data_IF_464302207170
#
_entry.id   IF_464302207170
#
_cell.length_a   1.000
_cell.length_b   1.000
_cell.length_c   1.000
_cell.angle_alpha   90.00
_cell.angle_beta   90.00
_cell.angle_gamma   90.00
#
_symmetry.space_group_name_H-M   'P 1'
#
loop_
_entity.id
_entity.type
_entity.pdbx_description
1 polymer ?
#
# COMPACT_ATOMS: atom_id res chain seq x y z
N UNK A 1 11.37 3.08 -9.49
CA UNK A 1 11.17 1.72 -8.49
C UNK A 1 11.97 0.45 -9.51
N UNK A 2 12.55 -0.77 -8.80
CA UNK A 2 13.43 -1.76 -9.21
C UNK A 2 12.46 -2.96 -8.89
N UNK A 3 12.11 -3.56 -9.83
CA UNK A 3 11.52 -5.02 -9.69
C UNK A 3 12.29 -5.85 -10.53
N UNK A 4 12.75 -7.07 -9.17
CA UNK A 4 13.61 -7.85 -9.96
C UNK A 4 13.37 -9.19 -10.39
N UNK A 5 12.44 -9.52 -9.87
CA UNK A 5 11.29 -10.66 -10.39
C UNK A 5 10.03 -10.54 -10.89
N UNK A 6 9.39 -10.89 -12.38
CA UNK A 6 8.28 -10.68 -12.78
C UNK A 6 8.49 -10.85 -14.42
N UNK A 7 6.89 -10.75 -15.07
CA UNK A 7 7.24 -10.85 -16.72
C UNK A 7 7.32 -9.64 -17.25
N UNK A 8 7.72 -9.88 -18.17
CA UNK A 8 8.68 -8.26 -18.55
C UNK A 8 7.21 -7.12 -18.94
N UNK A 9 6.48 -7.60 -19.23
CA UNK A 9 5.20 -6.79 -19.06
C UNK A 9 4.78 -5.83 -17.43
N UNK A 10 5.10 -6.61 -16.20
CA UNK A 10 5.53 -6.25 -15.04
C UNK A 10 6.21 -5.49 -14.89
N UNK A 11 7.35 -6.04 -15.39
CA UNK A 11 8.71 -4.66 -15.28
C UNK A 11 8.57 -3.29 -15.87
N UNK A 12 8.07 -3.58 -17.18
CA UNK A 12 7.71 -2.09 -18.23
C UNK A 12 7.11 -1.43 -17.27
N UNK A 13 5.93 -1.94 -16.78
CA UNK A 13 4.77 -0.98 -16.13
C UNK A 13 5.34 -0.50 -14.76
N UNK A 14 6.05 -1.35 -13.97
CA UNK A 14 6.40 -0.97 -13.20
C UNK A 14 7.59 0.41 -13.17
N UNK A 15 8.44 0.08 -13.96
CA UNK A 15 9.30 1.05 -14.94
C UNK A 15 8.91 2.52 -15.23
N UNK A 16 7.68 2.22 -16.14
CA UNK A 16 6.56 3.22 -16.52
C UNK A 16 6.37 4.29 -15.52
N UNK A 17 5.56 3.60 -14.21
CA UNK A 17 4.85 4.35 -13.32
C UNK A 17 5.98 5.32 -12.77
N UNK A 18 7.36 4.73 -12.16
CA UNK A 18 8.60 5.07 -11.18
C UNK A 18 7.89 4.89 -9.77
N UNK A 19 8.85 5.62 -8.99
CA UNK A 19 7.62 5.38 -7.45
C UNK A 19 6.68 6.45 -7.33
N UNK A 20 5.43 5.81 -6.99
CA UNK A 20 3.97 6.39 -7.14
C UNK A 20 3.63 6.64 -5.96
N UNK A 21 3.34 7.66 -5.44
CA UNK A 21 3.44 8.47 -4.18
C UNK A 21 1.48 8.56 -4.03
N UNK A 22 1.15 7.35 -3.50
CA UNK A 22 -0.41 7.24 -3.58
C UNK A 22 -0.85 7.73 -2.87
N UNK A 23 -0.79 9.00 -1.60
CA UNK A 23 -1.42 10.02 -1.68
C UNK A 23 -1.79 11.18 -2.65
N UNK A 24 -0.65 11.11 -3.66
CA UNK A 24 -0.94 11.89 -4.85
C UNK A 24 -1.72 11.41 -6.18
N UNK A 25 -1.67 9.94 -6.16
CA UNK A 25 -1.72 9.23 -6.97
C UNK A 25 -3.47 8.46 -6.95
N UNK A 26 -3.80 8.54 -5.75
CA UNK A 26 -5.88 8.30 -5.41
C UNK A 26 -5.55 9.08 -4.07
N UNK A 27 -6.94 9.11 -4.07
CA UNK A 27 -7.58 9.86 -2.90
C UNK A 27 -7.67 8.93 -1.50
N UNK A 28 -7.10 9.68 -0.44
CA UNK A 28 -6.40 9.26 0.73
C UNK A 28 -7.20 10.01 1.96
N UNK A 29 -8.10 9.01 3.05
CA UNK A 29 -8.25 10.14 4.16
C UNK A 29 -7.67 9.14 5.02
N UNK A 30 -6.85 10.48 5.98
CA UNK A 30 -6.08 10.33 7.43
C UNK A 30 -6.79 10.19 8.51
N UNK A 31 -6.95 9.34 9.03
CA UNK A 31 -7.77 9.04 10.64
C UNK A 31 -6.54 9.34 11.53
N UNK A 32 -7.06 10.13 12.45
CA UNK A 32 -5.96 10.49 13.68
C UNK A 32 -6.79 9.52 15.27
N UNK A 33 -6.03 8.70 15.83
CA UNK A 33 -6.47 8.39 17.18
C UNK A 33 -5.71 8.96 18.54
N UNK A 34 -5.98 8.38 19.36
CA UNK A 34 -5.36 9.36 20.24
C UNK A 34 -3.91 8.22 20.30
N UNK A 35 -3.53 7.13 19.67
CA UNK A 35 -2.40 6.44 19.89
C UNK A 35 -1.78 5.72 18.23
N UNK A 36 -2.76 6.14 17.23
CA UNK A 36 -2.98 5.46 15.97
C UNK A 36 -3.10 6.88 15.06
N UNK A 37 -2.56 5.99 13.50
CA UNK A 37 -2.58 6.63 12.83
C UNK A 37 -3.45 6.19 11.42
N UNK A 38 -4.00 6.16 10.97
CA UNK A 38 -5.16 5.48 10.15
C UNK A 38 -5.37 6.10 8.35
N UNK A 39 -4.67 5.46 7.52
CA UNK A 39 -4.74 6.15 6.27
C UNK A 39 -5.53 4.97 5.06
N UNK A 40 -6.80 5.36 4.94
CA UNK A 40 -7.92 4.72 4.03
C UNK A 40 -7.47 5.30 2.34
N UNK A 41 -6.81 4.16 1.83
CA UNK A 41 -6.47 4.62 0.54
C UNK A 41 -7.72 3.88 -0.39
N UNK A 42 -8.37 4.96 -1.11
CA UNK A 42 -9.70 3.96 -2.46
C UNK A 42 -8.66 4.49 -3.58
N UNK A 43 -8.38 2.85 -3.84
CA UNK A 43 -7.61 2.63 -5.10
C UNK A 43 -8.28 2.78 -6.77
N UNK A 44 -9.56 2.73 -6.09
CA UNK A 44 -10.83 2.88 -7.23
C UNK A 44 -11.11 4.49 -7.86
N UNK A 45 -10.78 5.39 -6.83
CA UNK A 45 -10.97 7.12 -7.38
C UNK A 45 -9.51 7.04 -8.53
N UNK A 46 -8.59 6.47 -8.84
CA UNK A 46 -8.03 6.65 -9.46
C UNK A 46 -7.45 5.24 -10.58
N UNK A 47 -7.34 5.98 -12.06
CA UNK A 47 -7.66 5.46 -13.27
C UNK A 47 -6.03 4.82 -13.25
N UNK A 48 -5.34 5.09 -13.20
CA UNK A 48 -4.14 4.70 -12.51
C UNK A 48 -3.45 3.22 -11.91
N UNK A 49 -3.92 3.69 -10.65
CA UNK A 49 -4.11 2.91 -9.75
C UNK A 49 -5.11 1.71 -10.02
N UNK A 50 -6.57 1.32 -10.68
CA UNK A 50 -7.40 0.91 -11.11
C UNK A 50 -6.72 0.16 -12.30
N UNK A 51 -5.96 0.71 -13.06
CA UNK A 51 -5.42 -0.04 -13.96
C UNK A 51 -3.95 -0.89 -13.65
N UNK A 52 -3.30 -0.55 -12.43
CA UNK A 52 -2.10 -1.41 -11.86
C UNK A 52 -2.60 -2.41 -10.92
N UNK A 53 -3.90 -2.36 -10.43
CA UNK A 53 -4.74 -3.41 -9.69
C UNK A 53 -5.10 -4.56 -10.37
N UNK A 54 -5.72 -4.01 -11.77
CA UNK A 54 -5.99 -4.78 -12.68
C UNK A 54 -4.87 -5.90 -13.36
N UNK A 55 -3.90 -5.30 -13.56
CA UNK A 55 -2.59 -6.04 -13.91
C UNK A 55 -2.00 -6.77 -13.22
N UNK A 56 -1.49 -6.43 -11.40
CA UNK A 56 -1.34 -7.25 -10.95
C UNK A 56 -2.38 -8.54 -10.41
N UNK A 57 -3.63 -8.42 -10.59
CA UNK A 57 -4.23 -9.19 -10.29
C UNK A 57 -4.37 -10.41 -11.15
N UNK A 58 -3.93 -9.86 -12.05
CA UNK A 58 -3.48 -11.64 -13.42
C UNK A 58 -2.53 -12.15 -12.91
N UNK A 59 -1.64 -11.54 -12.20
CA UNK A 59 0.14 -12.05 -12.02
C UNK A 59 -0.01 -12.26 -10.23
N UNK A 60 -1.11 -11.75 -9.15
CA UNK A 60 -0.48 -12.17 -8.29
C UNK A 60 0.08 -12.83 -7.40
N UNK A 61 -0.12 -14.00 -7.56
CA UNK A 61 0.36 -15.33 -6.97
C UNK A 61 2.15 -15.18 -7.20
N UNK A 62 2.31 -14.75 -8.56
CA UNK A 62 3.48 -14.48 -8.88
C UNK A 62 4.58 -12.89 -8.43
N UNK A 63 3.95 -12.37 -7.88
CA UNK A 63 4.16 -10.88 -7.50
C UNK A 63 4.62 -10.73 -6.45
N UNK A 64 5.60 -10.07 -6.19
CA UNK A 64 6.78 -9.80 -5.15
C UNK A 64 6.58 -8.03 -5.06
N UNK A 65 6.30 -7.07 -3.91
CA UNK A 65 6.53 -5.52 -3.96
C UNK A 65 6.58 -5.45 -2.39
N UNK A 66 7.72 -4.24 -3.16
CA UNK A 66 8.17 -3.81 -1.77
C UNK A 66 7.31 -2.30 -1.39
N UNK A 67 6.82 -2.27 -0.53
CA UNK A 67 5.98 -0.83 -0.02
C UNK A 67 6.96 0.11 1.29
N UNK A 68 6.80 1.25 1.06
CA UNK A 68 7.79 2.17 1.82
C UNK A 68 7.05 2.94 2.13
N UNK A 69 7.03 3.30 3.14
CA UNK A 69 6.27 4.69 4.22
C UNK A 69 6.87 5.95 4.39
N UNK A 70 6.53 7.12 3.80
CA UNK A 70 7.62 8.16 3.69
C UNK A 70 6.72 9.54 3.94
N UNK A 71 7.00 10.17 4.53
CA UNK A 71 5.78 11.32 4.71
C UNK A 71 7.11 12.39 3.95
N UNK A 72 6.30 12.64 2.92
CA UNK A 72 6.34 13.79 1.93
C UNK A 72 7.02 15.54 2.62
N UNK A 73 7.71 16.07 2.21
CA UNK A 73 8.42 17.74 2.06
C UNK A 73 6.98 18.08 1.54
N UNK A 74 6.45 18.65 2.26
CA UNK A 74 5.45 20.78 1.17
C UNK A 74 6.73 21.26 1.20
N UNK A 75 7.94 21.84 1.50
CA UNK A 75 8.32 23.18 1.57
C UNK A 75 10.02 22.34 1.52
N UNK A 76 10.95 23.23 0.98
CA UNK A 76 12.08 22.76 0.64
C UNK A 76 13.21 22.87 2.62
N UNK A 77 12.69 23.48 3.16
CA UNK A 77 13.11 23.56 4.81
C UNK A 77 12.91 22.34 5.61
N UNK A 78 11.75 20.81 4.85
CA UNK A 78 11.38 19.79 5.76
C UNK A 78 12.47 18.75 4.68
N UNK A 79 13.34 18.55 3.89
CA UNK A 79 14.33 18.29 3.07
C UNK A 79 15.38 17.79 4.11
N UNK A 80 15.77 16.26 3.61
CA UNK A 80 15.08 14.89 2.96
C UNK A 80 14.27 14.67 3.53
N UNK A 81 12.81 13.83 3.24
CA UNK A 81 12.35 13.48 3.01
C UNK A 81 12.44 11.56 3.86
N UNK A 82 12.44 11.58 4.85
CA UNK A 82 12.75 9.78 5.24
C UNK A 82 12.33 8.75 4.94
N UNK A 83 12.43 7.37 4.70
CA UNK A 83 11.74 6.46 4.95
C UNK A 83 11.60 5.93 6.43
N UNK A 84 10.14 6.05 6.88
CA UNK A 84 9.26 5.56 8.50
C UNK A 84 9.43 3.96 8.54
N UNK A 85 9.17 3.58 7.08
CA UNK A 85 9.58 1.61 7.27
C UNK A 85 8.75 1.65 6.27
N UNK A 86 9.31 -0.30 5.70
CA UNK A 86 8.71 -0.58 4.60
C UNK A 86 8.40 -2.15 5.15
N UNK A 87 7.95 -2.60 3.95
CA UNK A 87 7.23 -3.98 4.01
C UNK A 87 7.50 -4.36 2.54
N UNK A 88 7.87 -6.27 2.47
CA UNK A 88 7.41 -6.81 1.34
C UNK A 88 6.37 -8.26 1.44
N UNK A 89 5.59 -7.71 0.40
CA UNK A 89 4.43 -8.64 0.15
C UNK A 89 5.24 -9.51 -0.81
N UNK A 90 4.95 -10.95 -0.76
CA UNK A 90 5.14 -11.96 -1.70
C UNK A 90 3.90 -12.98 -1.76
N UNK A 91 3.96 -12.97 -3.47
CA UNK A 91 3.18 -14.78 -3.26
C UNK A 91 1.91 -14.08 -2.88
N UNK A 92 1.30 -13.28 -3.03
CA UNK A 92 -0.33 -12.81 -2.67
C UNK A 92 -1.05 -14.13 -3.03
N UNK A 93 -2.20 -14.72 -2.50
CA UNK A 93 -3.03 -15.63 -3.13
C UNK A 93 -4.68 -15.37 -2.42
N UNK A 94 -5.09 -14.67 -3.02
CA UNK A 94 -6.31 -13.60 -3.16
C UNK A 94 -7.42 -14.97 -3.23
N UNK A 95 -7.32 -15.83 -3.64
CA UNK A 95 -8.15 -17.22 -3.14
C UNK A 95 -8.50 -16.93 -1.71
N UNK A 96 -7.39 -17.24 -0.51
CA UNK A 96 -7.42 -16.89 0.75
C UNK A 96 -8.11 -16.25 1.50
N UNK A 97 -8.81 -15.22 0.09
CA UNK A 97 -9.01 -13.61 1.05
C UNK A 97 -10.69 -14.36 1.50
N UNK A 98 -11.00 -13.66 2.80
CA UNK A 98 -12.61 -14.11 3.54
C UNK A 98 -13.03 -12.56 4.08
N UNK A 99 -13.97 -12.04 4.42
CA UNK A 99 -14.94 -10.97 4.74
C UNK A 99 -14.62 -10.97 5.99
N UNK A 100 -13.75 -9.87 6.83
CA UNK A 100 -14.01 -9.87 8.41
C UNK A 100 -14.91 -9.07 8.74
N UNK A 101 -15.70 -9.81 9.16
CA UNK A 101 -17.46 -8.77 9.97
C UNK A 101 -16.91 -8.01 10.99
N UNK A 102 -16.95 -5.90 10.82
CA UNK A 102 -16.98 -5.39 11.94
C UNK A 102 -17.29 -5.79 13.34
N UNK A 103 -17.65 -6.79 13.43
CA UNK A 103 -18.22 -7.39 14.54
C UNK A 103 -17.38 -7.99 15.78
N UNK A 104 -16.46 -8.92 14.78
CA UNK A 104 -15.16 -9.48 15.17
C UNK A 104 -14.04 -9.37 16.24
N UNK A 105 -13.68 -8.10 15.20
CA UNK A 105 -12.84 -6.97 15.95
C UNK A 105 -12.85 -6.43 17.03
N UNK A 106 -14.31 -6.18 17.80
CA UNK A 106 -14.75 -6.08 19.17
C UNK A 106 -14.29 -6.61 20.41
N UNK A 107 -13.58 -8.60 19.50
CA UNK A 107 -13.36 -9.18 20.56
C UNK A 107 -12.45 -9.63 21.29
N UNK A 108 -10.91 -9.31 20.21
CA UNK A 108 -9.86 -9.15 20.33
C UNK A 108 -8.99 -8.21 21.54
N UNK A 109 -9.53 -8.47 22.81
CA UNK A 109 -9.24 -7.12 23.35
C UNK A 109 -7.66 -7.30 23.64
N UNK A 110 -7.32 -6.06 23.14
CA UNK A 110 -5.62 -5.79 23.73
C UNK A 110 -5.68 -5.89 25.42
N UNK A 111 -5.92 -6.37 26.26
CA UNK A 111 -5.59 -6.68 27.33
C UNK A 111 -5.00 -5.68 28.61
N UNK A 112 -5.46 -4.66 28.87
CA UNK A 112 -4.91 -3.67 29.62
C UNK A 112 -3.97 -4.37 30.73
N UNK A 113 -3.05 -4.26 30.56
CA UNK A 113 -1.99 -5.05 31.44
C UNK A 113 -1.79 -3.76 32.32
N UNK A 114 -2.58 -3.92 34.03
CA UNK A 114 -1.87 -3.03 35.06
C UNK A 114 -0.50 -3.10 35.37
#
# INVERSE_FOLDING_TARGET
>A
SRVEKGPWVVKAAAGSFGALVVGKAARCSYHRGSNHFEIDVDLSSSKIITALTRLMLGYITSLTVDIGFVVEAQTEDELPERLIGAYRICHPELSSAFVIDSATAKNDGFGERK
#
